data_IF_072010117514
#
_entry.id   IF_072010117514
#
_cell.length_a   1.000
_cell.length_b   1.000
_cell.length_c   1.000
_cell.angle_alpha   90.00
_cell.angle_beta   90.00
_cell.angle_gamma   90.00
#
_symmetry.space_group_name_H-M   'P 1'
#
loop_
_entity.id
_entity.type
_entity.pdbx_description
1 polymer ?
#
# COMPACT_ATOMS: atom_id res chain seq x y z
N UNK A 1 14.03 3.89 -11.41
CA UNK A 1 13.61 5.34 -11.79
C UNK A 1 13.49 5.30 -13.01
N UNK A 2 11.67 6.15 -12.99
CA UNK A 2 11.32 6.41 -14.23
C UNK A 2 11.87 7.29 -15.29
N UNK A 3 12.23 7.25 -16.61
CA UNK A 3 12.91 8.37 -17.51
C UNK A 3 12.56 9.68 -16.79
N UNK A 4 11.68 10.36 -16.12
CA UNK A 4 11.23 11.31 -15.95
C UNK A 4 11.78 11.68 -14.33
N UNK A 5 12.11 10.79 -13.71
CA UNK A 5 12.30 11.04 -12.26
C UNK A 5 13.79 11.53 -12.12
N UNK A 6 13.89 13.00 -11.24
CA UNK A 6 14.94 13.72 -11.19
C UNK A 6 15.80 13.16 -9.46
N UNK A 7 16.86 13.23 -9.75
CA UNK A 7 17.31 13.60 -8.31
C UNK A 7 18.86 14.44 -8.28
N UNK A 8 18.37 15.00 -6.96
CA UNK A 8 19.84 16.52 -6.70
C UNK A 8 20.63 15.71 -5.58
N UNK A 9 21.73 16.19 -5.57
CA UNK A 9 22.64 15.66 -4.87
C UNK A 9 23.34 16.68 -3.82
N UNK A 10 22.98 17.57 -4.48
CA UNK A 10 23.33 19.28 -3.96
C UNK A 10 22.08 19.34 -3.57
N UNK A 11 22.14 19.35 -1.36
CA UNK A 11 21.57 19.96 -0.66
C UNK A 11 20.74 21.37 -0.90
N UNK A 12 21.63 22.14 -1.50
CA UNK A 12 21.45 23.99 -1.40
C UNK A 12 20.30 24.18 -2.44
N UNK A 13 20.68 23.37 -3.75
CA UNK A 13 19.60 23.50 -4.71
C UNK A 13 18.21 22.64 -4.55
N UNK A 14 18.27 21.93 -4.11
CA UNK A 14 16.82 21.57 -3.63
C UNK A 14 16.13 21.92 -3.52
N UNK A 15 15.71 22.93 -3.27
CA UNK A 15 14.34 23.82 -3.30
C UNK A 15 14.25 24.42 -4.02
N UNK A 16 15.66 25.34 -4.83
CA UNK A 16 15.29 25.69 -6.45
C UNK A 16 14.92 24.40 -7.51
N UNK A 17 15.25 23.61 -7.38
CA UNK A 17 15.03 22.49 -8.47
C UNK A 17 13.95 22.13 -8.42
N UNK A 18 13.47 21.99 -7.36
CA UNK A 18 12.05 21.36 -6.89
C UNK A 18 11.03 22.20 -7.75
N UNK A 19 11.08 23.76 -7.15
CA UNK A 19 10.06 25.18 -7.48
C UNK A 19 10.73 24.96 -9.12
N UNK A 20 11.35 25.16 -9.57
CA UNK A 20 11.94 25.05 -11.02
C UNK A 20 10.19 23.94 -11.86
N UNK A 21 10.10 22.80 -11.45
CA UNK A 21 9.54 21.72 -11.56
C UNK A 21 8.31 21.61 -11.26
N UNK A 22 7.51 22.74 -10.29
CA UNK A 22 5.94 22.55 -10.52
C UNK A 22 5.11 22.61 -11.06
N UNK A 23 5.49 23.56 -12.35
CA UNK A 23 5.27 23.88 -13.47
C UNK A 23 4.81 22.61 -14.51
N UNK A 24 5.45 21.67 -14.02
CA UNK A 24 5.79 21.13 -15.02
C UNK A 24 4.56 19.53 -14.10
N UNK A 25 4.94 19.48 -13.01
CA UNK A 25 3.68 18.79 -11.64
C UNK A 25 2.13 19.42 -12.11
N UNK A 26 1.98 20.42 -12.10
CA UNK A 26 0.49 21.10 -12.25
C UNK A 26 0.23 20.72 -13.52
N UNK A 27 0.88 20.41 -14.68
CA UNK A 27 0.36 19.90 -15.68
C UNK A 27 -0.11 18.15 -16.21
N UNK A 28 0.47 17.32 -14.36
CA UNK A 28 0.25 16.12 -14.94
C UNK A 28 -1.06 15.87 -15.38
N UNK A 29 -1.41 14.77 -15.89
CA UNK A 29 -2.98 14.35 -16.13
C UNK A 29 -3.18 13.57 -15.03
N UNK A 30 -4.66 13.78 -14.83
CA UNK A 30 -4.96 12.25 -13.45
C UNK A 30 -4.33 11.10 -14.18
N UNK A 31 -4.22 10.10 -13.53
CA UNK A 31 -3.99 8.56 -13.93
C UNK A 31 -5.38 8.16 -14.15
N UNK A 32 -5.28 7.62 -15.13
CA UNK A 32 -6.36 6.75 -16.02
C UNK A 32 -7.13 5.51 -14.83
N UNK A 33 -8.08 4.94 -14.64
CA UNK A 33 -9.42 4.51 -13.87
C UNK A 33 -8.59 3.13 -13.84
N UNK A 34 -8.04 2.06 -13.02
CA UNK A 34 -7.73 0.76 -13.02
C UNK A 34 -8.22 -0.40 -13.01
N UNK A 35 -8.03 -1.64 -13.62
CA UNK A 35 -9.17 -2.90 -13.53
C UNK A 35 -8.82 -3.44 -12.41
N UNK A 36 -9.64 -3.59 -11.69
CA UNK A 36 -9.06 -4.54 -10.31
C UNK A 36 -9.61 -6.21 -10.96
N UNK A 37 -8.69 -6.71 -10.32
CA UNK A 37 -8.41 -8.09 -10.60
C UNK A 37 -10.04 -9.03 -9.91
N UNK A 38 -10.48 -8.31 -8.56
CA UNK A 38 -12.07 -8.98 -8.27
C UNK A 38 -11.52 -9.83 -7.72
N UNK A 39 -12.89 -10.55 -7.08
CA UNK A 39 -13.44 -11.42 -5.80
C UNK A 39 -12.66 -12.73 -6.03
N UNK A 40 -12.13 -13.42 -7.44
CA UNK A 40 -11.56 -14.85 -7.55
C UNK A 40 -10.09 -14.73 -7.32
N UNK A 41 -8.93 -13.34 -7.97
CA UNK A 41 -8.09 -12.98 -7.06
C UNK A 41 -7.54 -13.00 -5.78
N UNK A 42 -8.71 -12.46 -5.32
CA UNK A 42 -8.79 -11.80 -3.76
C UNK A 42 -8.82 -13.52 -2.89
N UNK A 43 -9.65 -14.32 -3.13
CA UNK A 43 -9.59 -15.58 -3.06
C UNK A 43 -8.78 -16.53 -2.86
N UNK A 44 -7.60 -16.15 -4.13
CA UNK A 44 -6.17 -17.11 -4.14
C UNK A 44 -5.05 -16.44 -3.51
N UNK A 45 -5.49 -15.34 -3.43
CA UNK A 45 -4.66 -14.41 -2.18
C UNK A 45 -4.83 -14.75 -0.89
N UNK A 46 -6.13 -14.96 -0.32
CA UNK A 46 -6.65 -15.65 1.22
C UNK A 46 -6.14 -16.76 1.33
N UNK A 47 -6.12 -17.48 0.51
CA UNK A 47 -5.80 -19.28 0.46
C UNK A 47 -4.20 -19.19 0.51
N UNK A 48 -3.46 -18.39 -0.26
CA UNK A 48 -2.25 -18.29 0.12
C UNK A 48 -1.70 -17.95 1.19
N UNK A 49 -2.39 -16.85 1.80
CA UNK A 49 -2.03 -16.34 3.34
C UNK A 49 -2.50 -17.48 4.20
N UNK A 50 -3.31 -17.89 4.04
CA UNK A 50 -3.88 -19.18 5.43
C UNK A 50 -3.00 -20.10 4.81
N UNK A 51 -2.58 -20.83 3.96
CA UNK A 51 -1.68 -21.54 3.44
C UNK A 51 0.38 -21.11 4.26
N UNK A 52 0.10 -20.37 4.33
CA UNK A 52 1.53 -19.65 4.87
C UNK A 52 1.74 -19.27 5.94
N UNK A 53 0.59 -19.10 7.05
CA UNK A 53 0.22 -19.28 8.73
C UNK A 53 0.48 -20.50 8.58
N UNK A 54 -0.60 -21.44 7.86
CA UNK A 54 -0.25 -23.13 8.60
C UNK A 54 0.74 -23.91 8.37
N UNK A 55 1.64 -23.22 7.47
CA UNK A 55 3.16 -23.62 7.40
C UNK A 55 3.74 -22.89 8.32
N UNK A 56 3.57 -21.72 9.31
CA UNK A 56 4.43 -21.01 10.37
C UNK A 56 5.21 -20.45 9.19
N UNK A 57 4.80 -19.81 8.36
CA UNK A 57 5.86 -19.04 7.56
C UNK A 57 5.80 -17.71 7.62
N UNK A 58 4.40 -17.08 8.20
CA UNK A 58 3.64 -16.45 8.57
C UNK A 58 2.90 -16.28 9.73
N UNK A 59 2.57 -15.13 10.64
CA UNK A 59 2.04 -14.69 11.72
C UNK A 59 0.58 -14.61 11.64
N UNK A 60 -0.17 -14.73 12.66
CA UNK A 60 -1.21 -14.50 12.65
C UNK A 60 -1.97 -13.30 12.18
N UNK A 61 -1.22 -12.36 12.69
CA UNK A 61 -1.20 -10.55 12.61
C UNK A 61 -0.83 -10.33 11.19
N UNK A 62 0.04 -10.72 10.28
CA UNK A 62 0.46 -10.65 8.74
C UNK A 62 -0.68 -11.49 8.02
N UNK A 63 -1.80 -12.06 8.76
CA UNK A 63 -2.55 -12.98 8.03
C UNK A 63 -3.59 -11.22 7.61
N UNK A 64 -3.56 -10.58 8.84
CA UNK A 64 -4.40 -9.77 9.49
C UNK A 64 -4.12 -8.55 8.29
N UNK A 65 -2.70 -8.24 7.98
CA UNK A 65 -1.98 -7.08 7.11
C UNK A 65 -1.94 -7.38 5.60
N UNK A 66 -1.64 -8.48 5.83
CA UNK A 66 -2.04 -9.31 4.21
C UNK A 66 -3.45 -9.70 3.46
N UNK A 67 -4.66 -9.60 4.37
CA UNK A 67 -5.84 -9.33 3.85
C UNK A 67 -6.55 -8.36 3.48
N UNK A 68 -5.77 -7.09 4.42
CA UNK A 68 -5.95 -5.40 3.98
C UNK A 68 -5.50 -5.07 2.38
N UNK A 69 -4.07 -5.63 1.97
CA UNK A 69 -3.68 -5.88 1.36
C UNK A 69 -3.74 -6.28 0.27
N UNK A 70 -4.53 -7.49 0.03
CA UNK A 70 -5.32 -7.93 -0.84
C UNK A 70 -6.58 -7.45 -1.27
N UNK A 71 -7.14 -7.17 -0.46
CA UNK A 71 -8.22 -5.86 -0.80
C UNK A 71 -8.21 -4.70 -1.35
N UNK A 72 -6.71 -3.80 -1.26
CA UNK A 72 -6.34 -2.64 -1.98
C UNK A 72 -6.04 -3.55 -3.66
N UNK A 73 -5.16 -4.24 -4.01
CA UNK A 73 -4.92 -4.60 -4.65
C UNK A 73 -5.99 -5.36 -5.80
N UNK A 74 -7.05 -6.20 -5.21
CA UNK A 74 -7.88 -6.74 -6.19
C UNK A 74 -8.73 -5.99 -6.04
N UNK A 75 -9.54 -5.11 -5.25
CA UNK A 75 -10.69 -4.50 -4.92
C UNK A 75 -11.95 -5.52 -4.02
N UNK A 76 -10.98 -6.79 -3.84
CA UNK A 76 -11.67 -7.51 -2.66
C UNK A 76 -13.13 -8.10 -2.93
N UNK A 77 -14.09 -8.73 -2.76
CA UNK A 77 -15.34 -8.77 -2.81
C UNK A 77 -15.97 -7.88 -4.57
N UNK A 78 -15.36 -7.93 -5.16
CA UNK A 78 -16.36 -6.69 -6.13
C UNK A 78 -15.55 -7.74 -7.71
N UNK A 79 -16.46 -7.32 -8.36
CA UNK A 79 -16.62 -8.27 -10.15
C UNK A 79 -14.92 -7.85 -11.11
N UNK A 80 -14.25 -8.67 -11.49
CA UNK A 80 -12.64 -8.58 -11.84
C UNK A 80 -13.69 -7.42 -12.88
N UNK A 81 -12.53 -6.84 -13.77
CA UNK A 81 -12.08 -5.56 -14.37
C UNK A 81 -13.50 -4.34 -13.87
N UNK A 82 -14.00 -4.48 -12.77
CA UNK A 82 -14.88 -3.24 -12.03
C UNK A 82 -13.18 -1.83 -12.02
N UNK A 83 -13.71 -0.99 -12.44
CA UNK A 83 -13.22 0.18 -13.08
C UNK A 83 -13.03 1.07 -11.36
N UNK A 84 -11.42 1.23 -11.14
CA UNK A 84 -11.47 2.30 -9.64
C UNK A 84 -10.36 2.98 -10.22
N UNK A 85 -10.66 4.47 -9.52
CA UNK A 85 -9.91 5.52 -9.70
C UNK A 85 -8.68 6.04 -8.95
N UNK A 86 -8.08 6.34 -9.30
CA UNK A 86 -7.13 6.58 -8.42
C UNK A 86 -7.56 7.53 -7.14
N UNK A 87 -8.47 8.04 -6.94
CA UNK A 87 -8.98 8.32 -5.63
C UNK A 87 -9.90 6.97 -4.49
N UNK A 88 -10.47 6.42 -5.52
CA UNK A 88 -11.34 5.07 -5.32
C UNK A 88 -9.97 4.45 -4.50
N UNK A 89 -8.75 4.06 -5.20
CA UNK A 89 -7.72 3.45 -4.43
C UNK A 89 -7.01 4.10 -3.25
N UNK A 90 -7.29 5.41 -2.88
CA UNK A 90 -6.65 6.22 -1.94
C UNK A 90 -7.89 6.34 -0.92
N UNK A 91 -9.09 6.41 -0.91
CA UNK A 91 -9.84 6.05 0.01
C UNK A 91 -9.42 4.69 0.33
N UNK A 92 -9.52 3.55 -0.32
CA UNK A 92 -9.45 1.92 0.09
C UNK A 92 -8.16 2.17 1.00
N UNK A 93 -7.28 2.53 0.55
CA UNK A 93 -5.60 2.54 1.57
C UNK A 93 -6.04 3.33 2.76
N UNK A 94 -6.54 3.78 2.37
CA UNK A 94 -6.58 5.40 4.18
C UNK A 94 -7.83 4.38 4.79
N UNK A 95 -8.88 3.58 4.60
CA UNK A 95 -9.57 2.78 5.23
C UNK A 95 -9.16 1.85 5.64
N UNK A 96 -8.27 1.06 5.19
CA UNK A 96 -7.47 -0.32 5.34
C UNK A 96 -6.25 -0.32 6.29
N UNK A 97 -5.51 1.45 6.19
CA UNK A 97 -4.70 1.71 7.17
C UNK A 97 -5.35 2.42 8.43
N UNK A 98 -6.73 2.57 9.24
CA UNK A 98 -7.09 3.03 9.77
C UNK A 98 -7.82 1.71 10.67
N UNK A 99 -8.34 0.73 9.82
CA UNK A 99 -8.31 -0.59 10.58
C UNK A 99 -8.02 -1.23 11.56
N UNK A 100 -6.45 -1.20 10.66
CA UNK A 100 -4.89 -1.86 10.96
C UNK A 100 -4.44 -0.84 12.49
N UNK A 101 -4.24 0.41 11.93
CA UNK A 101 -3.91 1.18 13.46
C UNK A 101 -4.66 1.08 14.38
N UNK A 102 -5.74 0.67 14.31
CA UNK A 102 -6.71 0.54 15.52
C UNK A 102 -6.75 -0.75 16.04
N UNK A 103 -6.01 -1.91 15.78
CA UNK A 103 -4.92 -3.15 15.88
C UNK A 103 -3.76 -3.13 17.15
N UNK A 104 -4.14 -3.98 18.21
CA UNK A 104 -3.08 -3.31 19.44
C UNK A 104 -1.54 -4.36 18.65
N UNK A 105 -2.04 -5.13 18.07
CA UNK A 105 -0.99 -5.99 17.43
C UNK A 105 -0.28 -5.14 16.09
N UNK A 106 -0.91 -4.66 15.43
CA UNK A 106 0.03 -3.08 14.14
C UNK A 106 0.56 -2.19 15.90
N UNK A 107 -0.09 -1.52 16.21
CA UNK A 107 0.45 -0.43 17.39
C UNK A 107 2.05 -1.22 18.11
N UNK A 108 1.88 -2.75 18.70
CA UNK A 108 2.78 -2.85 18.74
C UNK A 108 3.81 -2.62 17.65
N UNK A 109 3.66 -3.38 16.97
CA UNK A 109 4.72 -3.42 15.78
C UNK A 109 5.12 -1.96 15.36
N UNK A 110 4.61 -1.19 15.20
CA UNK A 110 5.07 0.74 14.92
C UNK A 110 5.85 0.89 15.97
N UNK A 111 5.29 0.86 17.55
CA UNK A 111 6.17 0.95 18.66
C UNK A 111 7.91 0.28 18.49
N UNK A 112 7.52 -1.34 18.23
CA UNK A 112 9.11 -1.90 18.23
C UNK A 112 10.03 -1.01 16.94
N UNK A 113 9.22 -0.94 16.01
CA UNK A 113 9.96 -0.84 14.80
C UNK A 113 10.23 1.06 15.53
N UNK A 114 9.82 1.55 16.04
CA UNK A 114 10.36 3.36 16.36
C UNK A 114 10.98 3.35 17.29
N UNK A 115 11.14 2.14 18.13
CA UNK A 115 12.03 2.15 19.53
C UNK A 115 13.13 1.53 18.80
N UNK A 116 13.54 0.00 18.39
CA UNK A 116 14.36 -0.89 17.98
C UNK A 116 14.62 -0.80 16.79
N UNK A 117 14.22 -0.35 15.92
CA UNK A 117 14.09 -0.30 14.13
C UNK A 117 14.07 -1.63 13.96
N UNK A 118 13.37 -1.97 14.42
CA UNK A 118 12.49 -3.76 13.80
C UNK A 118 11.54 -3.92 14.42
N UNK A 119 10.36 -4.71 13.36
CA UNK A 119 9.04 -5.10 14.04
C UNK A 119 9.55 -6.32 15.05
N UNK A 120 8.25 -6.50 15.86
CA UNK A 120 8.08 -7.64 16.58
C UNK A 120 7.25 -8.42 15.47
N UNK A 121 7.62 -9.78 15.58
CA UNK A 121 6.70 -10.98 15.45
C UNK A 121 5.14 -11.88 16.13
N UNK A 122 4.62 -10.93 15.71
CA UNK A 122 3.34 -11.20 16.73
C UNK A 122 1.94 -11.49 15.92
#
# INVERSE_FOLDING_TARGET
LYPEDQYMMNRDRLLSEALSQLDKVNKAKPRKPLPMAGEDTYREMMDWLFEAEDQQKITAHDVVVGTELARIFTGGKIKANTMMSEQDLYDAERESFLRLAQSENTQIRIVSMLDQGSPVRN
#
